data_IF_786578176160
#
_entry.id   IF_786578176160
#
_cell.length_a   1.000
_cell.length_b   1.000
_cell.length_c   1.000
_cell.angle_alpha   90.00
_cell.angle_beta   90.00
_cell.angle_gamma   90.00
#
_symmetry.space_group_name_H-M   'P 1'
#
loop_
_entity.id
_entity.type
_entity.pdbx_description
1 polymer ?
#
# COMPACT_ATOMS: atom_id res chain seq x y z
N UNK A 1 36.49 -62.95 -0.96
CA UNK A 1 35.21 -62.80 -1.56
C UNK A 1 34.80 -61.16 -0.51
N UNK A 2 33.87 -60.58 -1.48
CA UNK A 2 33.98 -58.96 -0.82
C UNK A 2 32.93 -58.74 0.06
N UNK A 3 33.32 -57.81 1.04
CA UNK A 3 32.49 -57.45 2.48
C UNK A 3 31.53 -56.13 1.21
N UNK A 4 29.99 -56.41 2.12
CA UNK A 4 29.32 -55.28 1.51
C UNK A 4 28.75 -54.31 2.97
N UNK A 5 29.50 -53.56 3.10
CA UNK A 5 28.78 -52.68 3.99
C UNK A 5 27.79 -51.65 3.69
N UNK A 6 26.66 -51.59 4.25
CA UNK A 6 25.23 -50.91 3.72
C UNK A 6 25.54 -49.77 4.59
N UNK A 7 26.06 -48.65 4.04
CA UNK A 7 25.97 -47.04 4.50
C UNK A 7 24.28 -46.41 4.38
N UNK A 8 23.86 -46.71 5.77
CA UNK A 8 22.47 -45.85 5.77
C UNK A 8 22.71 -44.48 5.31
N UNK A 9 22.72 -43.89 4.06
CA UNK A 9 22.10 -41.85 4.37
C UNK A 9 21.18 -41.71 4.61
N UNK A 10 21.19 -41.07 5.91
CA UNK A 10 20.45 -40.32 6.47
C UNK A 10 20.27 -38.92 5.94
N UNK A 11 18.93 -39.05 5.14
CA UNK A 11 18.50 -37.68 4.27
C UNK A 11 17.79 -37.02 5.13
N UNK A 12 18.82 -35.70 5.66
CA UNK A 12 17.83 -35.20 6.52
C UNK A 12 16.90 -33.63 5.71
N UNK A 13 15.60 -34.15 5.94
CA UNK A 13 14.65 -33.22 5.44
C UNK A 13 14.89 -31.80 5.99
N UNK A 14 15.64 -30.96 5.75
CA UNK A 14 15.80 -29.52 6.05
C UNK A 14 14.60 -28.68 5.60
N UNK A 15 13.48 -28.40 6.70
CA UNK A 15 12.22 -27.90 6.40
C UNK A 15 12.81 -26.58 6.89
N UNK A 16 12.88 -25.57 6.11
CA UNK A 16 12.99 -23.94 6.23
C UNK A 16 12.36 -23.56 6.98
N UNK A 17 12.25 -22.62 7.72
CA UNK A 17 11.58 -22.12 9.21
C UNK A 17 11.27 -21.01 8.02
N UNK A 18 10.27 -20.98 7.71
CA UNK A 18 9.06 -19.74 6.52
C UNK A 18 9.04 -18.87 8.08
N UNK A 19 9.94 -17.41 8.02
CA UNK A 19 9.82 -16.43 8.72
C UNK A 19 8.40 -16.07 7.87
N UNK A 20 6.91 -16.17 8.38
CA UNK A 20 6.12 -15.77 7.64
C UNK A 20 6.32 -14.31 7.92
N UNK A 21 6.30 -13.32 6.66
CA UNK A 21 5.80 -12.20 6.60
C UNK A 21 4.19 -12.21 6.94
N UNK A 22 3.74 -10.70 7.66
CA UNK A 22 2.59 -10.84 7.95
C UNK A 22 1.96 -9.52 8.45
N UNK A 23 0.83 -9.19 8.00
CA UNK A 23 0.18 -7.69 8.44
C UNK A 23 -0.80 -8.42 9.38
N UNK A 24 -1.06 -7.44 10.16
CA UNK A 24 -2.74 -6.71 11.22
C UNK A 24 -2.85 -5.43 10.51
N UNK A 25 -3.69 -5.25 9.54
CA UNK A 25 -3.98 -4.41 9.29
C UNK A 25 -5.54 -4.07 10.25
N UNK A 26 -5.15 -2.68 10.81
CA UNK A 26 -6.57 -2.39 11.65
C UNK A 26 -7.63 -1.55 10.73
N UNK A 27 -6.91 -0.87 10.28
CA UNK A 27 -7.89 -0.11 9.67
C UNK A 27 -7.29 0.77 8.10
N UNK A 28 -8.28 0.92 7.01
CA UNK A 28 -7.53 2.19 6.15
C UNK A 28 -8.77 2.83 5.90
N UNK A 29 -8.29 4.00 5.71
CA UNK A 29 -9.51 5.02 5.56
C UNK A 29 -8.77 6.16 4.39
N UNK A 30 -9.91 6.92 3.65
CA UNK A 30 -9.91 7.61 3.13
C UNK A 30 -10.94 9.02 3.25
N UNK A 31 -10.07 10.06 3.47
CA UNK A 31 -10.83 11.57 3.83
C UNK A 31 -10.44 12.56 2.77
N UNK A 32 -11.98 13.28 2.34
CA UNK A 32 -11.86 13.94 1.71
C UNK A 32 -11.44 15.45 2.23
N UNK A 33 -10.39 16.42 1.52
CA UNK A 33 -10.25 17.83 1.95
C UNK A 33 -10.48 18.73 0.69
N UNK A 34 -10.07 19.92 0.79
CA UNK A 34 -9.78 20.71 -0.89
C UNK A 34 -8.91 20.42 -1.32
N UNK A 35 -8.74 20.14 -2.71
CA UNK A 35 -7.99 19.39 -3.17
C UNK A 35 -7.25 18.80 -3.20
N UNK A 36 -7.37 17.70 -2.16
CA UNK A 36 -6.59 16.50 -1.70
C UNK A 36 -7.45 15.06 -1.54
N UNK A 37 -7.27 14.09 -1.19
CA UNK A 37 -7.57 12.98 -0.47
C UNK A 37 -6.64 12.86 0.70
N UNK A 38 -7.04 12.79 1.73
CA UNK A 38 -6.23 12.06 2.87
C UNK A 38 -5.94 10.36 3.31
N UNK A 39 -5.19 9.58 3.06
CA UNK A 39 -5.02 8.12 3.35
C UNK A 39 -4.54 7.68 4.74
N UNK A 40 -5.42 7.19 5.50
CA UNK A 40 -4.78 6.87 6.61
C UNK A 40 -4.34 5.48 7.22
N UNK A 41 -3.88 4.84 7.37
CA UNK A 41 -4.08 3.43 7.61
C UNK A 41 -3.15 2.82 9.22
N UNK A 42 -3.96 1.85 9.74
CA UNK A 42 -3.16 1.68 10.81
C UNK A 42 -2.56 0.03 11.18
N UNK A 43 -1.71 -0.23 11.58
CA UNK A 43 -1.57 -1.66 11.44
C UNK A 43 -0.71 -1.86 13.25
N UNK A 44 -1.31 -3.40 13.55
CA UNK A 44 -0.68 -3.74 14.67
C UNK A 44 0.66 -4.74 14.72
N UNK A 45 0.56 -5.35 13.84
CA UNK A 45 1.62 -5.52 13.39
C UNK A 45 2.30 -6.34 11.35
N UNK A 46 3.34 -5.65 11.53
CA UNK A 46 3.83 -5.93 9.59
C UNK A 46 5.49 -6.37 10.03
N UNK A 47 5.34 -7.49 10.42
CA UNK A 47 6.77 -8.22 10.36
C UNK A 47 7.11 -8.49 8.78
N UNK A 48 8.61 -8.26 8.26
CA UNK A 48 8.83 -8.37 7.28
C UNK A 48 7.99 -7.91 5.50
N UNK A 49 7.56 -7.21 6.57
CA UNK A 49 6.73 -5.82 5.15
C UNK A 49 7.80 -4.32 4.92
N UNK A 50 8.29 -4.68 3.61
CA UNK A 50 9.47 -3.49 3.51
C UNK A 50 8.24 -1.81 2.94
N UNK A 51 7.21 -1.97 1.93
CA UNK A 51 6.57 -1.26 1.82
C UNK A 51 5.61 -1.10 1.66
N UNK A 52 4.68 0.32 1.80
CA UNK A 52 3.09 -0.09 1.55
C UNK A 52 2.97 0.93 0.51
N UNK A 53 2.40 0.96 -0.88
CA UNK A 53 2.59 0.73 -2.08
C UNK A 53 0.74 1.62 -2.15
N UNK A 54 0.28 2.68 -2.49
CA UNK A 54 -0.39 3.40 -2.44
C UNK A 54 -1.14 3.24 -3.79
N UNK A 55 -2.11 3.07 -3.98
CA UNK A 55 -2.80 2.58 -5.73
C UNK A 55 -3.95 3.21 -5.63
N UNK A 56 -4.52 3.76 -6.37
CA UNK A 56 -5.71 4.91 -6.77
C UNK A 56 -6.59 4.13 -8.64
N UNK A 57 -7.63 4.16 -7.87
CA UNK A 57 -8.86 3.81 -9.40
C UNK A 57 -9.25 4.98 -9.47
N UNK A 58 -10.22 5.05 -10.57
CA UNK A 58 -11.30 5.70 -11.12
C UNK A 58 -12.02 5.14 -11.09
N UNK A 59 -11.90 3.82 -11.79
CA UNK A 59 -12.89 2.74 -11.94
C UNK A 59 -12.02 1.46 -11.52
N UNK A 60 -12.54 0.79 -10.33
CA UNK A 60 -12.11 -0.49 -9.60
C UNK A 60 -11.71 -1.57 -11.09
N UNK A 61 -12.68 -1.51 -12.02
CA UNK A 61 -12.91 -2.68 -12.87
C UNK A 61 -11.58 -2.46 -13.87
N UNK A 62 -11.13 -0.77 -14.16
CA UNK A 62 -10.28 -0.42 -15.19
C UNK A 62 -8.68 -1.12 -14.44
N UNK A 63 -9.06 -1.33 -13.10
CA UNK A 63 -7.45 -1.70 -12.62
C UNK A 63 -7.10 -0.27 -11.48
N UNK A 64 -5.67 -0.61 -10.90
CA UNK A 64 -5.40 0.38 -9.90
C UNK A 64 -4.17 1.00 -10.59
N UNK A 65 -3.53 1.96 -10.16
CA UNK A 65 -2.53 2.61 -10.59
C UNK A 65 -1.79 3.04 -9.07
N UNK A 66 -0.20 2.73 -8.98
CA UNK A 66 0.56 3.26 -7.81
C UNK A 66 0.51 5.04 -7.98
N UNK A 67 0.35 5.10 -6.95
CA UNK A 67 0.38 7.01 -6.74
C UNK A 67 1.18 7.39 -5.91
N UNK A 68 2.10 6.32 -4.87
CA UNK A 68 3.24 6.83 -4.00
C UNK A 68 3.30 5.26 -3.27
N UNK A 69 4.43 5.03 -2.57
CA UNK A 69 5.15 4.45 -1.75
C UNK A 69 5.27 4.95 -0.07
N UNK A 70 5.05 4.21 0.70
CA UNK A 70 5.35 4.53 1.98
C UNK A 70 5.96 3.22 2.95
N UNK A 71 7.56 3.35 2.90
CA UNK A 71 8.22 2.87 3.59
C UNK A 71 7.71 2.15 5.11
N UNK A 72 7.68 1.11 5.26
CA UNK A 72 7.56 0.32 6.39
C UNK A 72 8.79 0.89 7.68
N UNK A 73 8.32 0.79 8.86
CA UNK A 73 9.18 1.08 9.62
C UNK A 73 9.83 0.49 10.38
N UNK A 74 9.37 -1.33 10.33
CA UNK A 74 10.01 -2.22 10.22
C UNK A 74 9.29 -2.79 11.54
N UNK A 75 9.60 -3.86 12.58
CA UNK A 75 8.23 -4.54 13.07
C UNK A 75 8.58 -3.80 13.93
N UNK A 76 6.93 -3.60 14.68
CA UNK A 76 6.14 -3.01 15.84
C UNK A 76 6.45 -4.02 16.87
N UNK A 77 7.04 -3.69 18.43
CA UNK A 77 6.74 -4.48 19.16
C UNK A 77 5.42 -4.99 19.46
N UNK A 78 5.03 -5.97 19.74
CA UNK A 78 3.57 -6.79 19.72
C UNK A 78 2.30 -5.42 20.65
N UNK A 79 2.66 -4.94 21.20
CA UNK A 79 1.89 -3.74 21.76
C UNK A 79 1.71 -2.23 21.05
N UNK A 80 2.44 -2.09 19.91
CA UNK A 80 2.96 -0.82 19.09
C UNK A 80 2.09 -0.41 18.14
N UNK A 81 0.27 -0.47 18.09
CA UNK A 81 -0.01 0.47 16.93
C UNK A 81 0.86 1.74 16.28
N UNK A 82 1.15 1.31 14.80
CA UNK A 82 1.87 2.19 13.78
C UNK A 82 0.29 2.94 12.62
N UNK A 83 0.71 4.18 12.74
CA UNK A 83 -0.09 4.84 11.93
C UNK A 83 0.54 5.62 10.65
N UNK A 84 0.27 5.55 9.84
CA UNK A 84 0.75 6.03 8.78
C UNK A 84 -0.06 6.68 7.74
N UNK A 85 0.39 7.52 6.88
CA UNK A 85 -0.62 8.80 6.45
C UNK A 85 -0.33 8.83 5.14
N UNK A 86 -0.97 9.11 3.64
CA UNK A 86 -0.08 9.23 2.29
C UNK A 86 -1.62 10.89 1.91
N UNK A 87 -0.88 11.66 1.38
CA UNK A 87 -1.66 12.77 0.87
C UNK A 87 -1.87 12.61 -0.67
N UNK A 88 -2.69 12.16 -1.18
CA UNK A 88 -2.96 12.70 -2.46
C UNK A 88 -3.10 13.67 -3.11
N UNK A 89 -2.58 14.92 -3.33
CA UNK A 89 -2.94 15.77 -3.95
C UNK A 89 -3.38 16.02 -5.35
N UNK A 90 -2.84 14.87 -6.44
CA UNK A 90 -3.10 14.46 -7.36
C UNK A 90 -4.81 14.77 -7.67
N UNK A 91 -5.69 15.11 -7.02
CA UNK A 91 -7.23 15.08 -7.68
C UNK A 91 -7.16 16.38 -8.21
N UNK A 92 -6.81 16.65 -9.50
CA UNK A 92 -6.75 17.85 -9.67
C UNK A 92 -7.87 17.84 -11.08
N UNK A 93 -8.79 17.22 -11.64
CA UNK A 93 -8.76 16.88 -12.98
C UNK A 93 -10.41 17.23 -12.62
N UNK A 94 -11.68 16.96 -12.06
CA UNK A 94 -12.61 16.97 -12.07
C UNK A 94 -13.38 17.06 -10.52
N UNK A 95 -14.52 17.98 -10.86
CA UNK A 95 -15.06 18.16 -9.78
C UNK A 95 -16.35 17.05 -9.75
N UNK A 96 -16.34 16.50 -7.90
CA UNK A 96 -17.29 15.45 -7.51
C UNK A 96 -17.36 14.19 -8.16
N UNK A 97 -15.87 13.58 -8.04
CA UNK A 97 -15.27 12.75 -8.41
C UNK A 97 -15.11 11.42 -7.28
N UNK A 98 -15.83 10.37 -7.56
CA UNK A 98 -15.35 9.44 -6.87
C UNK A 98 -14.09 8.79 -6.91
N UNK A 99 -13.26 8.70 -6.32
CA UNK A 99 -11.78 7.88 -6.28
C UNK A 99 -11.80 6.63 -5.28
N UNK A 100 -11.20 5.34 -5.39
CA UNK A 100 -11.16 4.59 -5.01
C UNK A 100 -9.30 4.46 -4.83
N UNK A 101 -9.12 3.68 -3.46
CA UNK A 101 -8.08 3.07 -2.79
C UNK A 101 -7.43 1.95 -2.71
N UNK A 102 -6.44 1.69 -2.50
CA UNK A 102 -5.91 0.27 -1.64
C UNK A 102 -4.73 -0.04 -1.25
N UNK A 103 -3.72 -0.75 -0.76
CA UNK A 103 -2.38 -0.87 -0.44
C UNK A 103 -2.48 -1.93 -1.03
N UNK A 104 -1.22 -1.79 -1.73
CA UNK A 104 -0.52 -3.11 -2.27
C UNK A 104 0.73 -3.40 -1.08
N UNK A 105 0.40 -3.93 -0.14
CA UNK A 105 1.68 -3.88 1.24
C UNK A 105 2.77 -5.45 0.28
N UNK A 106 3.78 -4.68 0.28
CA UNK A 106 5.02 -5.55 -0.33
C UNK A 106 5.96 -5.87 1.48
N UNK A 107 6.05 -7.44 0.76
CA UNK A 107 7.30 -8.08 1.33
C UNK A 107 8.38 -7.87 0.99
N UNK A 108 9.16 -8.28 2.14
CA UNK A 108 10.37 -8.49 1.68
C UNK A 108 11.37 -8.91 0.78
N UNK A 109 10.70 -10.22 0.48
CA UNK A 109 10.91 -11.40 -0.64
C UNK A 109 10.13 -11.07 -1.81
N UNK A 110 9.79 -10.25 -1.87
CA UNK A 110 8.53 -9.35 -3.42
C UNK A 110 7.69 -9.53 -3.19
N UNK A 111 7.16 -10.58 -2.37
CA UNK A 111 5.71 -11.21 -2.62
C UNK A 111 4.71 -9.47 -1.97
N UNK A 112 3.29 -9.91 -2.38
CA UNK A 112 2.54 -8.72 -2.07
C UNK A 112 0.97 -9.28 -1.89
N UNK A 113 0.20 -8.63 -0.94
CA UNK A 113 -1.11 -8.63 -0.75
C UNK A 113 -1.79 -7.48 -0.76
N UNK A 114 -3.23 -7.17 -0.74
CA UNK A 114 -3.88 -6.13 -0.87
C UNK A 114 -5.01 -6.21 0.55
N UNK A 115 -5.08 -4.87 0.79
CA UNK A 115 -5.97 -4.60 1.74
C UNK A 115 -6.97 -4.28 0.89
N UNK A 116 -8.51 -3.82 1.74
CA UNK A 116 -9.87 -3.73 1.04
C UNK A 116 -9.38 -2.57 0.33
N UNK A 117 -10.58 -1.95 -0.50
CA UNK A 117 -10.60 -1.18 -1.42
C UNK A 117 -12.05 -0.11 -0.79
N UNK A 118 -11.28 1.14 -0.24
CA UNK A 118 -12.01 2.38 0.24
C UNK A 118 -12.04 3.11 -0.76
N UNK A 119 -13.25 3.58 -0.70
CA UNK A 119 -13.61 4.99 -1.54
C UNK A 119 -14.21 5.75 -1.26
N UNK A 120 -13.84 7.50 -1.72
CA UNK A 120 -14.01 8.69 -1.23
C UNK A 120 -14.97 9.25 -2.26
N UNK A 121 -15.55 10.48 -2.15
CA UNK A 121 -16.36 11.52 -3.15
C UNK A 121 -15.29 12.87 -2.70
N UNK A 122 -14.61 13.29 -3.30
CA UNK A 122 -13.72 14.22 -3.62
C UNK A 122 -14.24 15.68 -4.57
N UNK A 123 -13.79 16.67 -3.64
CA UNK A 123 -14.71 17.90 -4.02
C UNK A 123 -13.37 18.85 -4.45
N UNK A 124 -13.34 18.98 -5.86
CA UNK A 124 -12.27 19.96 -6.36
C UNK A 124 -12.48 21.44 -6.47
N UNK A 125 -11.96 22.33 -5.81
CA UNK A 125 -12.31 23.42 -6.53
C UNK A 125 -11.54 24.15 -7.25
N UNK A 126 -12.37 24.65 -8.65
CA UNK A 126 -12.25 25.23 -10.32
C UNK A 126 -11.37 26.64 -10.00
N UNK A 127 -10.94 27.13 -8.62
CA UNK A 127 -10.71 28.01 -8.75
C UNK A 127 -8.93 28.31 -8.66
N UNK A 128 -8.18 26.89 -8.51
CA UNK A 128 -7.07 26.54 -8.85
C UNK A 128 -6.61 26.58 -10.49
N UNK A 129 -7.94 26.53 -11.07
CA UNK A 129 -7.72 26.10 -12.55
C UNK A 129 -7.75 27.55 -13.40
N UNK A 130 -8.80 28.24 -13.08
CA UNK A 130 -8.22 29.47 -14.17
C UNK A 130 -7.46 30.55 -13.67
N UNK A 131 -7.40 30.66 -12.35
CA UNK A 131 -5.94 31.41 -11.85
C UNK A 131 -4.83 31.40 -12.93
N UNK A 132 -4.30 30.57 -13.38
CA UNK A 132 -2.92 30.08 -13.96
C UNK A 132 -3.43 30.41 -15.59
N UNK A 133 -4.72 29.98 -16.06
CA UNK A 133 -5.17 30.50 -17.52
C UNK A 133 -5.15 31.96 -17.58
N UNK A 134 -5.88 32.32 -16.67
CA UNK A 134 -5.75 34.11 -16.81
C UNK A 134 -5.04 34.84 -16.91
N UNK A 135 -3.70 34.48 -15.79
CA UNK A 135 -2.33 34.85 -15.93
C UNK A 135 -1.78 34.77 -17.65
N UNK A 136 -2.22 33.57 -18.11
CA UNK A 136 -1.22 33.11 -19.58
C UNK A 136 -1.96 33.95 -20.57
N UNK A 137 -3.23 34.48 -20.54
CA UNK A 137 -3.77 35.56 -21.31
C UNK A 137 -3.18 37.19 -21.42
N UNK A 138 -2.68 37.37 -20.81
CA UNK A 138 -2.09 39.03 -20.64
C UNK A 138 -0.75 38.14 -20.72
N UNK A 139 0.20 38.11 -21.30
CA UNK A 139 1.30 38.26 -21.92
C UNK A 139 1.82 38.56 -23.25
#
# INVERSE_FOLDING_TARGET
MRRVSLLFAAAGVLVAFSLHAGVILIEFKAEAGLNRVTLTWRVRAEQGIEAYEVERSMDPQQGFQRIGTVDAEGTPTAEMIRTYTYVDKTIFKTTDRTYYYRLRIVESNGRFSYSDVVSVSAHVSAARHTWGSIKAMFR
#
